data_IF_289127847006
#
_entry.id   IF_289127847006
#
_cell.length_a   1.000
_cell.length_b   1.000
_cell.length_c   1.000
_cell.angle_alpha   90.00
_cell.angle_beta   90.00
_cell.angle_gamma   90.00
#
_symmetry.space_group_name_H-M   'P 1'
#
loop_
_entity.id
_entity.type
_entity.pdbx_description
1 polymer ?
#
# COMPACT_ATOMS: atom_id res chain seq x y z
N UNK A 1 12.70 -13.41 3.72
CA UNK A 1 13.45 -13.65 2.50
C UNK A 1 14.18 -12.66 2.00
N UNK A 2 15.38 -13.07 1.92
CA UNK A 2 15.96 -11.89 1.59
C UNK A 2 15.63 -11.36 0.36
N UNK A 3 15.30 -10.37 -0.41
CA UNK A 3 15.02 -9.94 -1.27
C UNK A 3 16.43 -9.53 -1.82
N UNK A 4 16.93 -9.68 -3.15
CA UNK A 4 17.53 -9.46 -3.91
C UNK A 4 17.94 -9.45 -5.60
N UNK A 5 18.65 -8.80 -6.16
CA UNK A 5 18.10 -8.60 -7.87
C UNK A 5 17.60 -10.10 -8.29
N UNK A 6 18.70 -10.83 -8.33
CA UNK A 6 18.20 -12.21 -8.72
C UNK A 6 16.81 -12.69 -8.59
N UNK A 7 16.48 -12.88 -7.21
CA UNK A 7 15.21 -13.35 -6.91
C UNK A 7 13.96 -12.65 -7.62
N UNK A 8 14.02 -11.11 -7.55
CA UNK A 8 13.23 -10.12 -8.20
C UNK A 8 13.10 -10.43 -9.87
N UNK A 9 14.09 -10.82 -10.05
CA UNK A 9 14.30 -11.06 -12.13
C UNK A 9 13.58 -11.96 -12.13
N UNK A 10 14.44 -13.45 -11.56
CA UNK A 10 12.98 -14.72 -11.74
C UNK A 10 12.03 -14.64 -11.56
N UNK A 11 11.45 -13.58 -10.03
CA UNK A 11 10.00 -13.78 -10.24
C UNK A 11 9.43 -12.86 -11.16
N UNK A 12 9.80 -12.15 -11.36
CA UNK A 12 9.28 -11.34 -12.64
C UNK A 12 9.37 -12.20 -13.74
N UNK A 13 10.48 -12.90 -14.37
CA UNK A 13 10.15 -13.74 -15.55
C UNK A 13 9.12 -14.64 -15.52
N UNK A 14 9.14 -15.25 -14.27
CA UNK A 14 8.31 -16.23 -13.89
C UNK A 14 6.53 -15.74 -14.32
N UNK A 15 6.40 -14.78 -13.58
CA UNK A 15 5.24 -13.94 -13.68
C UNK A 15 4.62 -13.27 -15.22
N UNK A 16 5.94 -12.86 -16.26
CA UNK A 16 5.66 -12.69 -17.06
C UNK A 16 5.34 -14.18 -18.19
N UNK A 17 6.16 -15.38 -17.77
CA UNK A 17 5.70 -16.18 -18.62
C UNK A 17 3.86 -16.91 -18.24
N UNK A 18 3.43 -16.20 -17.38
CA UNK A 18 1.79 -16.72 -16.84
C UNK A 18 1.78 -17.08 -15.67
N UNK A 19 3.06 -17.44 -14.58
CA UNK A 19 3.27 -18.64 -13.41
C UNK A 19 2.05 -17.08 -12.76
N UNK A 20 1.13 -17.94 -12.00
CA UNK A 20 -0.29 -16.94 -11.18
C UNK A 20 0.80 -17.05 -9.81
N UNK A 21 1.31 -17.61 -9.26
CA UNK A 21 1.81 -17.60 -8.11
C UNK A 21 3.03 -16.28 -8.22
N UNK A 22 3.74 -16.67 -9.18
CA UNK A 22 4.46 -15.32 -9.33
C UNK A 22 4.11 -13.76 -9.88
N UNK A 23 3.05 -14.12 -10.38
CA UNK A 23 2.50 -12.84 -10.46
C UNK A 23 1.96 -12.11 -9.08
N UNK A 24 1.33 -12.83 -8.46
CA UNK A 24 0.59 -12.48 -7.41
C UNK A 24 1.50 -12.14 -6.31
N UNK A 25 3.08 -12.74 -6.15
CA UNK A 25 4.05 -12.28 -5.62
C UNK A 25 4.83 -11.14 -6.05
N UNK A 26 4.97 -10.93 -7.41
CA UNK A 26 5.22 -9.59 -7.86
C UNK A 26 4.16 -8.66 -7.69
N UNK A 27 3.15 -8.59 -7.84
CA UNK A 27 2.04 -7.51 -8.04
C UNK A 27 1.93 -7.23 -6.15
N UNK A 28 2.21 -7.80 -5.10
CA UNK A 28 2.20 -7.41 -4.02
C UNK A 28 3.63 -6.77 -3.64
N UNK A 29 4.86 -6.99 -4.00
CA UNK A 29 5.80 -6.39 -4.09
C UNK A 29 5.52 -4.81 -4.70
N UNK A 30 5.16 -4.64 -5.74
CA UNK A 30 4.68 -3.78 -6.37
C UNK A 30 3.48 -2.76 -6.04
N UNK A 31 2.73 -3.23 -5.12
CA UNK A 31 1.61 -2.29 -3.96
C UNK A 31 2.65 -1.52 -3.20
N UNK A 32 3.64 -1.80 -2.97
CA UNK A 32 5.01 -0.97 -1.79
C UNK A 32 5.87 0.04 -2.50
N UNK A 33 5.80 0.11 -4.36
CA UNK A 33 6.04 1.23 -4.79
C UNK A 33 5.08 2.02 -5.57
N UNK A 34 5.92 3.59 -6.22
CA UNK A 34 5.86 4.03 -6.75
C UNK A 34 5.31 4.47 -8.43
N UNK A 35 6.69 3.50 -8.46
CA UNK A 35 6.63 3.22 -10.25
C UNK A 35 7.13 1.44 -10.34
N UNK A 36 7.05 0.54 -11.73
CA UNK A 36 7.74 -0.29 -11.79
C UNK A 36 8.69 0.42 -11.77
N UNK A 37 9.13 -1.80 -11.75
CA UNK A 37 11.14 -1.33 -11.68
C UNK A 37 12.04 -1.23 -12.66
N UNK A 38 11.26 -0.25 -13.83
CA UNK A 38 11.96 -0.30 -15.07
C UNK A 38 12.23 1.02 -15.30
N UNK A 39 11.81 1.94 -13.89
CA UNK A 39 12.43 3.12 -13.86
C UNK A 39 10.89 4.04 -13.97
N UNK A 40 11.10 5.44 -13.02
CA UNK A 40 9.72 5.93 -13.25
C UNK A 40 9.19 6.15 -14.73
N UNK A 41 8.04 6.05 -14.77
CA UNK A 41 7.72 6.57 -16.47
C UNK A 41 8.31 8.08 -16.96
N UNK A 42 8.11 7.66 -18.01
CA UNK A 42 8.70 8.84 -18.80
C UNK A 42 8.14 9.91 -18.69
N UNK A 43 8.95 10.91 -18.37
CA UNK A 43 8.45 12.05 -17.81
C UNK A 43 7.08 12.61 -18.73
N UNK A 44 6.11 11.80 -19.39
CA UNK A 44 4.48 12.02 -19.98
C UNK A 44 3.56 11.79 -19.07
N UNK A 45 4.15 10.90 -18.33
CA UNK A 45 3.12 10.17 -16.99
C UNK A 45 3.39 10.85 -15.71
N UNK A 46 3.01 11.83 -15.54
CA UNK A 46 3.28 12.36 -14.42
C UNK A 46 2.39 11.98 -12.64
N UNK A 47 1.65 10.56 -13.01
CA UNK A 47 0.79 10.46 -12.52
C UNK A 47 0.68 9.26 -11.63
N UNK A 48 0.28 8.77 -10.43
CA UNK A 48 0.55 8.16 -9.56
C UNK A 48 0.25 6.31 -10.55
N UNK A 49 1.59 5.67 -10.79
CA UNK A 49 1.15 4.39 -12.06
C UNK A 49 0.83 3.41 -10.55
N UNK A 50 -0.31 2.39 -10.75
CA UNK A 50 -0.61 1.88 -10.23
C UNK A 50 -0.27 -0.05 -10.96
N UNK A 51 1.42 -0.02 -10.63
CA UNK A 51 2.42 -1.00 -11.44
C UNK A 51 1.67 -2.77 -11.20
N UNK A 52 1.18 -2.81 -9.95
CA UNK A 52 0.71 -4.01 -9.43
C UNK A 52 -0.58 -4.33 -9.93
N UNK A 53 -1.31 -3.42 -10.61
CA UNK A 53 -2.88 -3.15 -10.81
C UNK A 53 -3.07 -4.50 -12.20
N UNK A 54 -2.11 -4.63 -13.01
CA UNK A 54 -2.24 -5.40 -14.77
C UNK A 54 -1.85 -6.71 -14.25
N UNK A 55 -1.11 -7.19 -12.98
CA UNK A 55 -0.50 -8.33 -12.43
C UNK A 55 -1.62 -8.90 -11.94
N UNK A 56 -2.33 -8.13 -10.95
CA UNK A 56 -3.55 -8.69 -9.96
C UNK A 56 -5.07 -9.04 -10.95
N UNK A 57 -4.89 -8.26 -11.60
CA UNK A 57 -6.24 -8.54 -12.96
C UNK A 57 -5.57 -9.96 -13.37
N UNK A 58 -4.36 -10.12 -13.67
CA UNK A 58 -4.07 -11.40 -14.74
C UNK A 58 -4.66 -12.15 -13.86
N UNK A 59 -3.84 -12.36 -12.80
CA UNK A 59 -4.00 -13.45 -11.44
C UNK A 59 -5.82 -13.60 -11.31
N UNK A 60 -6.70 -12.76 -10.89
CA UNK A 60 -8.01 -12.99 -10.83
C UNK A 60 -8.84 -13.36 -12.59
N UNK A 61 -8.72 -12.59 -13.32
CA UNK A 61 -8.92 -13.68 -14.62
C UNK A 61 -8.35 -15.28 -15.10
N UNK A 62 -7.51 -15.75 -14.73
CA UNK A 62 -7.16 -16.75 -14.74
C UNK A 62 -7.71 -17.46 -13.08
N UNK A 63 -7.27 -16.86 -12.10
CA UNK A 63 -7.93 -17.75 -10.78
C UNK A 63 -9.26 -16.59 -10.41
N UNK A 64 -10.55 -16.25 -10.39
CA UNK A 64 -11.36 -15.74 -10.09
C UNK A 64 -11.93 -15.32 -8.47
N UNK A 65 -11.40 -16.39 -7.87
CA UNK A 65 -11.57 -16.80 -6.20
C UNK A 65 -10.13 -16.86 -5.32
N UNK A 66 -9.13 -16.34 -6.32
CA UNK A 66 -7.83 -15.90 -5.44
C UNK A 66 -8.18 -14.68 -4.42
N UNK A 67 -8.51 -15.23 -2.87
CA UNK A 67 -8.59 -14.28 -2.29
C UNK A 67 -7.76 -13.56 -1.77
N UNK A 68 -5.89 -13.80 -1.71
CA UNK A 68 -5.07 -12.39 -1.46
C UNK A 68 -5.10 -11.73 -3.07
N UNK A 69 -5.40 -12.04 -3.94
CA UNK A 69 -5.57 -10.81 -5.12
C UNK A 69 -6.72 -10.58 -5.49
N UNK A 70 -7.59 -10.88 -4.35
CA UNK A 70 -8.62 -9.77 -4.37
C UNK A 70 -9.02 -9.23 -3.32
N UNK A 71 -8.15 -9.16 -2.54
CA UNK A 71 -7.68 -8.22 -1.12
C UNK A 71 -6.71 -7.09 -1.23
N UNK A 72 -5.90 -7.70 -2.31
CA UNK A 72 -4.63 -6.48 -2.95
C UNK A 72 -5.28 -5.84 -3.82
N UNK A 73 -5.88 -6.67 -4.55
CA UNK A 73 -6.73 -5.19 -5.65
C UNK A 73 -7.59 -4.49 -5.08
N UNK A 74 -8.76 -4.57 -4.05
CA UNK A 74 -9.63 -4.10 -3.87
C UNK A 74 -8.91 -3.09 -2.47
N UNK A 75 -7.79 -3.27 -1.65
CA UNK A 75 -6.98 -2.00 -0.84
C UNK A 75 -6.47 -0.90 -1.94
N UNK A 76 -5.93 -2.18 -3.19
CA UNK A 76 -5.42 -0.81 -3.91
C UNK A 76 -6.31 0.21 -4.57
N UNK A 77 -7.33 -0.16 -5.27
CA UNK A 77 -8.70 0.74 -5.55
C UNK A 77 -8.97 1.49 -4.30
N UNK A 78 -8.85 0.96 -3.36
CA UNK A 78 -9.34 2.51 -2.04
C UNK A 78 -8.29 3.14 -2.06
N UNK A 79 -7.14 3.16 -2.03
CA UNK A 79 -5.68 3.95 -2.33
C UNK A 79 -5.72 4.88 -3.68
N UNK A 80 -6.37 3.96 -4.88
CA UNK A 80 -6.99 5.02 -6.18
C UNK A 80 -8.01 5.86 -5.95
N UNK A 81 -8.90 5.21 -4.90
CA UNK A 81 -10.29 6.37 -5.27
C UNK A 81 -9.90 7.80 -3.99
N UNK A 82 -9.06 7.29 -2.90
CA UNK A 82 -8.60 8.51 -1.65
C UNK A 82 -8.25 9.21 -2.56
N UNK A 83 -7.12 9.02 -3.06
CA UNK A 83 -5.82 9.81 -4.24
C UNK A 83 -6.57 10.34 -5.49
N UNK A 84 -7.57 10.24 -5.91
CA UNK A 84 -8.13 11.10 -7.33
C UNK A 84 -9.38 11.81 -6.46
N UNK A 85 -9.83 11.34 -5.36
CA UNK A 85 -10.66 11.82 -4.78
C UNK A 85 -9.94 13.52 -4.24
N UNK A 86 -9.30 13.26 -3.59
CA UNK A 86 -7.69 14.39 -2.97
C UNK A 86 -7.72 15.52 -4.60
N UNK A 87 -7.43 14.39 -5.05
CA UNK A 87 -6.19 15.35 -6.48
C UNK A 87 -7.84 16.72 -7.52
N UNK A 88 -9.20 15.18 -7.29
CA UNK A 88 -10.28 16.36 -7.99
C UNK A 88 -11.02 17.31 -7.17
N UNK A 89 -10.77 17.56 -5.49
CA UNK A 89 -10.87 18.29 -4.99
C UNK A 89 -9.72 19.63 -4.78
N UNK A 90 -8.31 18.88 -4.91
CA UNK A 90 -7.14 20.15 -4.77
C UNK A 90 -6.96 20.75 -6.27
N UNK A 91 -6.58 19.27 -7.13
CA UNK A 91 -6.10 19.85 -8.52
C UNK A 91 -7.35 18.83 -9.28
N UNK A 92 -7.93 19.84 -9.73
CA UNK A 92 -9.18 19.46 -10.73
C UNK A 92 -8.52 19.20 -12.37
N UNK A 93 -7.51 20.67 -12.71
CA UNK A 93 -7.44 20.23 -14.05
C UNK A 93 -6.49 19.06 -14.66
N UNK A 94 -5.63 18.95 -13.05
CA UNK A 94 -4.65 17.30 -13.07
C UNK A 94 -5.82 16.40 -13.29
N UNK A 95 -6.40 16.22 -12.41
CA UNK A 95 -7.42 15.18 -12.34
C UNK A 95 -8.01 14.74 -13.78
N UNK A 96 -8.62 16.11 -14.49
CA UNK A 96 -8.80 15.99 -15.94
C UNK A 96 -8.21 15.70 -16.88
N UNK A 97 -6.71 15.70 -16.80
CA UNK A 97 -5.71 15.60 -17.52
C UNK A 97 -5.59 14.17 -17.90
N UNK A 98 -5.53 13.59 -16.31
CA UNK A 98 -5.62 12.22 -16.43
C UNK A 98 -7.05 11.53 -16.55
N UNK A 99 -8.16 11.97 -16.93
CA UNK A 99 -9.28 11.40 -17.20
C UNK A 99 -9.96 10.93 -16.00
N UNK A 100 -9.67 11.18 -14.54
CA UNK A 100 -10.47 11.34 -13.36
C UNK A 100 -11.38 12.08 -13.07
N UNK A 101 -12.65 11.48 -12.80
CA UNK A 101 -13.66 12.16 -12.35
C UNK A 101 -14.80 11.52 -11.93
N UNK A 102 -15.51 11.97 -10.91
CA UNK A 102 -16.45 11.21 -10.51
C UNK A 102 -17.21 9.89 -10.77
N UNK A 103 -17.32 9.60 -12.06
CA UNK A 103 -17.71 8.91 -12.58
C UNK A 103 -16.74 7.42 -12.89
N UNK A 104 -15.15 7.82 -13.35
CA UNK A 104 -14.47 6.88 -12.71
C UNK A 104 -13.88 6.23 -11.60
N UNK A 105 -14.32 6.96 -10.44
CA UNK A 105 -14.22 6.87 -9.09
C UNK A 105 -15.21 5.98 -8.86
N UNK A 106 -16.60 6.43 -8.86
CA UNK A 106 -17.83 5.32 -9.05
C UNK A 106 -17.66 4.28 -9.30
N UNK A 107 -17.16 4.14 -10.64
CA UNK A 107 -16.84 2.60 -11.15
C UNK A 107 -15.67 1.78 -10.18
N UNK A 108 -14.67 2.29 -9.58
CA UNK A 108 -13.97 2.01 -8.82
C UNK A 108 -14.12 1.18 -7.54
N UNK A 109 -15.29 2.27 -6.90
CA UNK A 109 -15.79 1.98 -5.95
C UNK A 109 -16.95 0.61 -5.82
N UNK A 110 -17.76 0.61 -6.75
CA UNK A 110 -18.58 -0.53 -7.59
C UNK A 110 -17.62 -1.67 -7.57
N UNK A 111 -16.01 -1.43 -8.40
CA UNK A 111 -15.05 -2.73 -8.71
C UNK A 111 -14.86 -3.35 -7.06
N UNK A 112 -14.66 -2.50 -6.27
CA UNK A 112 -14.06 -2.77 -4.88
C UNK A 112 -15.01 -3.67 -3.84
N UNK A 113 -16.19 -2.95 -4.02
CA UNK A 113 -17.71 -3.55 -3.53
C UNK A 113 -17.70 -4.73 -3.86
N UNK A 114 -17.44 -5.12 -5.17
CA UNK A 114 -18.01 -6.47 -5.56
C UNK A 114 -16.34 -7.32 -5.34
N UNK A 115 -15.34 -6.74 -5.18
CA UNK A 115 -14.42 -7.94 -4.62
C UNK A 115 -14.58 -8.37 -2.95
N UNK A 116 -15.12 -6.79 -2.03
CA UNK A 116 -15.07 -6.93 -0.66
C UNK A 116 -16.22 -8.37 -0.55
N UNK A 117 -17.24 -8.52 -1.15
CA UNK A 117 -18.27 -9.08 -1.18
C UNK A 117 -17.72 -10.67 -1.53
N UNK A 118 -16.81 -10.80 -2.18
CA UNK A 118 -16.77 -12.38 -2.77
C UNK A 118 -15.25 -12.54 -1.77
N UNK A 119 -14.75 -11.43 -1.31
CA UNK A 119 -14.08 -11.87 0.34
C UNK A 119 -14.54 -12.48 1.08
N UNK A 120 -15.48 -11.42 1.62
CA UNK A 120 -16.53 -12.27 2.62
C UNK A 120 -17.58 -13.54 2.45
N UNK A 121 -17.78 -13.81 1.31
CA UNK A 121 -18.36 -15.23 0.39
C UNK A 121 -17.28 -16.30 0.46
N UNK A 122 -16.19 -15.99 0.33
CA UNK A 122 -14.91 -16.65 0.26
C UNK A 122 -14.61 -17.77 1.93
N UNK A 123 -15.48 -16.59 2.77
CA UNK A 123 -15.03 -17.42 4.34
C UNK A 123 -13.61 -17.38 4.67
N UNK A 124 -13.05 -16.09 4.47
CA UNK A 124 -11.55 -15.83 5.18
C UNK A 124 -11.73 -16.02 6.84
N UNK A 125 -10.44 -16.97 7.20
CA UNK A 125 -10.76 -16.62 9.10
C UNK A 125 -10.65 -15.45 9.37
N UNK A 126 -11.97 -14.95 9.59
CA UNK A 126 -12.46 -13.90 10.00
C UNK A 126 -11.99 -13.12 11.28
N UNK A 127 -11.21 -13.59 11.80
CA UNK A 127 -10.53 -13.24 12.73
C UNK A 127 -8.89 -12.35 12.67
N UNK A 128 -8.25 -13.02 11.39
CA UNK A 128 -7.40 -11.85 11.31
C UNK A 128 -7.12 -11.36 10.22
N UNK A 129 -8.70 -11.36 9.69
CA UNK A 129 -8.67 -10.27 8.46
C UNK A 129 -10.19 -9.29 8.79
N UNK A 130 -10.68 -9.21 9.58
CA UNK A 130 -12.15 -8.92 10.64
C UNK A 130 -12.22 -7.33 10.15
N UNK A 131 -11.04 -7.04 10.77
CA UNK A 131 -10.96 -5.70 11.42
C UNK A 131 -10.03 -4.82 9.99
N UNK A 132 -9.62 -5.13 9.50
CA UNK A 132 -9.19 -4.49 8.28
C UNK A 132 -10.02 -4.81 7.00
N UNK A 133 -10.91 -5.94 6.85
CA UNK A 133 -12.07 -5.54 5.89
C UNK A 133 -13.23 -4.92 6.50
N UNK A 134 -13.62 -4.76 7.82
CA UNK A 134 -14.72 -3.59 7.93
C UNK A 134 -14.05 -1.66 8.11
N UNK A 135 -12.74 -1.82 7.97
CA UNK A 135 -11.81 -0.77 7.70
C UNK A 135 -12.24 -0.26 6.26
N UNK A 136 -12.27 -1.87 5.35
CA UNK A 136 -11.87 -1.33 4.08
C UNK A 136 -13.45 -0.50 3.51
N UNK A 137 -14.69 -1.79 4.23
CA UNK A 137 -15.89 -1.33 3.95
C UNK A 137 -16.15 0.15 4.07
N UNK A 138 -15.66 0.49 5.36
CA UNK A 138 -16.00 2.10 5.67
C UNK A 138 -14.94 3.09 5.35
N UNK A 139 -13.78 2.86 4.54
CA UNK A 139 -13.34 3.43 3.62
C UNK A 139 -14.33 3.61 2.04
N UNK A 140 -14.80 2.80 2.06
CA UNK A 140 -16.14 2.07 0.33
C UNK A 140 -17.24 3.35 0.46
N UNK A 141 -17.51 3.69 2.11
CA UNK A 141 -18.93 4.15 3.01
C UNK A 141 -20.22 2.90 2.44
N UNK A 142 -19.85 1.89 2.23
CA UNK A 142 -20.53 0.57 2.28
C UNK A 142 -21.07 0.53 3.56
N UNK A 143 -22.56 0.02 3.42
CA UNK A 143 -23.56 -0.69 4.84
C UNK A 143 -23.04 -1.35 5.50
N UNK A 144 -22.96 -1.49 6.68
CA UNK A 144 -22.49 -2.37 7.31
C UNK A 144 -23.38 -3.77 7.31
N UNK A 145 -23.21 -4.88 7.04
CA UNK A 145 -23.72 -5.89 6.94
C UNK A 145 -25.40 -5.99 8.18
N UNK A 146 -25.96 -6.59 8.05
CA UNK A 146 -27.16 -6.80 8.71
C UNK A 146 -26.46 -8.36 9.66
N UNK A 147 -26.82 -7.35 11.13
CA UNK A 147 -26.15 -8.65 11.74
C UNK A 147 -24.54 -7.78 12.50
N UNK A 148 -23.70 -7.96 11.81
CA UNK A 148 -22.81 -7.13 12.32
C UNK A 148 -23.35 -5.60 13.25
N UNK A 149 -23.16 -6.05 14.46
CA UNK A 149 -23.64 -4.99 15.26
C UNK A 149 -21.71 -3.66 14.80
N UNK A 150 -21.95 -2.42 14.62
CA UNK A 150 -21.23 -1.20 14.68
C UNK A 150 -20.52 -1.81 15.94
N UNK A 151 -18.97 -2.14 15.39
CA UNK A 151 -18.31 -2.80 16.51
C UNK A 151 -17.39 -1.42 17.21
N UNK A 152 -17.96 -1.23 18.21
CA UNK A 152 -17.03 0.16 18.59
C UNK A 152 -15.36 -0.27 18.49
N UNK A 153 -15.08 1.01 17.70
CA UNK A 153 -13.62 1.59 17.38
C UNK A 153 -12.66 0.30 18.21
N UNK A 154 -11.94 -0.79 17.96
CA UNK A 154 -11.26 -1.68 19.11
C UNK A 154 -10.61 -0.53 20.39
N UNK A 155 -11.38 -0.59 21.19
CA UNK A 155 -10.77 0.60 22.61
C UNK A 155 -9.44 0.00 22.60
N UNK A 156 -8.42 -1.02 22.39
CA UNK A 156 -7.17 -1.39 21.88
C UNK A 156 -6.48 -1.48 20.82
N UNK A 157 -5.78 -0.60 20.54
CA UNK A 157 -5.33 -0.69 18.56
C UNK A 157 -5.57 -2.10 18.08
N UNK A 158 -6.40 -1.85 17.26
CA UNK A 158 -6.69 -3.20 16.10
C UNK A 158 -5.28 -3.94 16.06
N UNK A 159 -5.68 -5.00 16.58
CA UNK A 159 -4.56 -6.05 16.93
C UNK A 159 -3.46 -6.48 16.16
N UNK A 160 -2.99 -5.29 15.11
CA UNK A 160 -1.78 -6.27 13.97
C UNK A 160 -0.58 -5.09 14.26
N UNK A 161 0.57 -5.86 13.97
CA UNK A 161 1.58 -5.12 13.54
C UNK A 161 2.03 -4.89 12.22
N UNK A 162 2.68 -3.72 11.81
CA UNK A 162 2.78 -3.05 10.53
C UNK A 162 4.20 -1.84 11.02
N UNK A 163 5.07 -1.78 10.05
CA UNK A 163 5.81 -0.75 10.10
C UNK A 163 5.13 0.54 8.93
N UNK A 164 5.93 1.67 9.73
CA UNK A 164 5.03 2.89 8.27
C UNK A 164 6.96 3.51 8.24
N UNK A 165 7.03 3.65 6.59
CA UNK A 165 7.61 4.98 6.59
C UNK A 165 6.98 5.96 6.51
N UNK A 166 7.46 7.45 6.67
CA UNK A 166 6.81 8.54 6.45
C UNK A 166 7.71 9.61 5.96
N UNK A 167 7.32 10.23 4.61
CA UNK A 167 8.35 11.57 4.37
C UNK A 167 7.26 12.18 3.50
N UNK A 168 7.49 13.59 4.63
CA UNK A 168 6.77 14.64 4.63
C UNK A 168 7.36 16.07 4.20
N UNK A 169 7.18 15.91 2.97
CA UNK A 169 7.66 17.57 2.59
C UNK A 169 6.79 18.32 2.08
N UNK A 170 7.33 19.98 2.67
CA UNK A 170 6.83 21.09 2.36
C UNK A 170 6.61 22.26 1.44
N UNK A 171 5.79 22.26 0.97
CA UNK A 171 5.97 23.22 -0.18
C UNK A 171 4.93 24.42 0.00
N UNK A 172 5.21 25.30 0.43
CA UNK A 172 4.41 26.53 1.20
C UNK A 172 3.32 26.10 2.46
N UNK A 173 1.91 26.12 1.44
CA UNK A 173 0.77 25.75 2.31
C UNK A 173 0.56 24.30 2.80
N UNK A 174 0.96 23.73 1.49
CA UNK A 174 0.97 22.36 1.15
C UNK A 174 2.16 21.57 1.22
N UNK A 175 1.20 20.46 1.85
CA UNK A 175 2.47 18.85 2.87
C UNK A 175 2.48 17.79 1.75
N UNK A 176 2.92 17.58 0.97
CA UNK A 176 3.25 16.47 0.66
C UNK A 176 3.68 14.83 1.25
N UNK A 177 2.17 13.88 1.53
CA UNK A 177 2.67 13.12 2.34
C UNK A 177 2.90 11.34 1.63
N UNK A 178 3.94 10.99 1.84
CA UNK A 178 4.62 9.79 1.37
C UNK A 178 4.26 8.66 2.26
N UNK A 179 3.81 7.45 2.50
CA UNK A 179 4.08 6.38 3.21
C UNK A 179 4.23 5.16 2.86
N UNK A 180 5.04 3.99 2.93
CA UNK A 180 4.82 2.37 2.88
C UNK A 180 4.38 2.06 4.01
N UNK A 181 3.89 1.32 4.21
CA UNK A 181 3.20 0.36 5.17
C UNK A 181 3.65 -0.96 4.58
N UNK A 182 4.00 -1.49 5.27
CA UNK A 182 4.65 -3.04 5.10
C UNK A 182 4.57 -3.54 6.76
N UNK A 183 4.54 -5.26 6.72
CA UNK A 183 4.98 -5.95 7.68
C UNK A 183 5.86 -6.68 7.83
N UNK A 184 6.73 -6.88 6.82
CA UNK A 184 7.47 -7.82 6.58
C UNK A 184 8.67 -6.50 6.42
N UNK A 185 10.12 -7.15 7.26
CA UNK A 185 11.27 -5.83 7.57
C UNK A 185 11.90 -5.74 5.96
N UNK A 186 11.92 -7.17 5.07
CA UNK A 186 12.80 -7.27 4.14
C UNK A 186 11.87 -6.69 2.88
N UNK A 187 10.82 -6.64 2.87
CA UNK A 187 9.68 -6.12 1.78
C UNK A 187 9.84 -4.78 1.97
N UNK A 188 9.92 -3.62 3.45
CA UNK A 188 9.99 -2.44 3.84
C UNK A 188 11.49 -1.85 3.24
N UNK A 189 12.79 -2.95 3.67
CA UNK A 189 13.87 -2.16 3.26
C UNK A 189 14.24 -1.81 1.88
N UNK A 190 12.95 -3.41 0.91
CA UNK A 190 12.87 -3.02 -0.74
C UNK A 190 12.82 -2.15 -0.90
N UNK A 191 11.30 -1.75 -0.58
CA UNK A 191 10.28 -0.40 -1.09
C UNK A 191 11.42 0.60 -0.73
N UNK A 192 11.80 0.70 0.57
CA UNK A 192 12.53 1.99 1.09
C UNK A 192 13.76 3.08 -0.14
N UNK A 193 14.43 0.91 -0.60
CA UNK A 193 15.24 1.60 -1.10
C UNK A 193 14.73 1.77 -2.53
N UNK A 194 13.17 1.52 -3.22
CA UNK A 194 12.67 1.94 -4.49
C UNK A 194 12.78 3.45 -3.86
N UNK A 195 12.23 4.14 -3.38
CA UNK A 195 11.60 5.43 -2.93
C UNK A 195 12.92 6.10 -2.86
N UNK A 196 14.19 5.56 -1.75
CA UNK A 196 14.80 6.68 -1.68
C UNK A 196 15.83 6.47 -3.19
N UNK A 197 15.77 5.82 -4.30
CA UNK A 197 16.41 6.14 -5.58
C UNK A 197 15.33 6.70 -6.36
N UNK A 198 14.71 6.85 -6.14
CA UNK A 198 13.39 8.15 -6.96
C UNK A 198 13.46 9.62 -6.06
N UNK A 199 13.72 9.40 -5.33
CA UNK A 199 14.20 10.96 -4.79
C UNK A 199 15.59 11.70 -4.39
N UNK A 200 16.20 10.43 -5.11
CA UNK A 200 17.85 10.84 -4.74
C UNK A 200 18.38 11.59 -3.53
N UNK A 201 17.64 10.50 -2.15
CA UNK A 201 17.84 10.93 -0.95
C UNK A 201 17.43 10.19 -0.07
N UNK A 202 17.21 10.85 1.15
CA UNK A 202 16.47 10.26 2.69
C UNK A 202 15.29 11.01 2.21
N UNK A 203 14.49 10.47 0.79
CA UNK A 203 12.96 10.96 0.81
C UNK A 203 13.17 12.29 0.14
N UNK A 204 11.94 12.85 0.38
CA UNK A 204 11.60 14.31 -0.10
C UNK A 204 12.24 15.45 1.16
N UNK A 205 11.78 15.32 1.50
CA UNK A 205 12.45 15.84 3.01
C UNK A 205 13.93 15.97 3.67
N UNK A 206 14.18 15.06 3.34
CA UNK A 206 15.70 15.01 3.80
C UNK A 206 15.51 14.00 5.04
N UNK A 207 14.53 13.35 5.43
CA UNK A 207 14.41 13.25 7.12
C UNK A 207 13.43 12.27 7.35
N UNK A 208 13.24 11.51 6.03
CA UNK A 208 12.04 9.86 6.57
C UNK A 208 12.52 9.41 7.61
N UNK A 209 11.27 8.89 8.28
CA UNK A 209 11.18 8.14 9.70
C UNK A 209 9.82 7.07 9.14
N UNK A 210 11.15 5.92 10.14
CA UNK A 210 10.45 4.36 9.78
C UNK A 210 9.99 4.53 11.22
N UNK A 211 8.64 4.16 11.37
CA UNK A 211 7.70 3.73 13.00
C UNK A 211 7.41 2.11 12.58
N UNK A 212 7.06 1.43 13.96
CA UNK A 212 6.99 0.39 14.03
C UNK A 212 5.82 0.62 15.19
N UNK A 213 4.56 -0.10 14.71
CA UNK A 213 3.69 -0.25 15.56
C UNK A 213 3.24 -2.03 15.78
N UNK A 214 2.73 -1.99 16.91
CA UNK A 214 1.96 -3.09 17.16
C UNK A 214 1.12 -2.72 18.01
N UNK A 215 -0.79 -3.32 18.01
CA UNK A 215 -1.91 -3.34 18.46
C UNK A 215 -2.03 -1.70 18.51
N UNK A 216 -2.14 -0.95 17.34
CA UNK A 216 -1.98 0.03 17.58
C UNK A 216 -1.27 1.11 17.78
N UNK A 217 -0.62 0.61 18.53
CA UNK A 217 0.85 2.11 19.09
C UNK A 217 2.13 1.99 18.08
N UNK A 218 2.86 2.95 18.45
CA UNK A 218 4.21 2.86 18.11
C UNK A 218 5.17 2.25 18.98
N UNK A 219 5.66 1.33 18.55
CA UNK A 219 6.81 0.66 19.10
C UNK A 219 8.16 1.16 18.78
N UNK A 220 8.37 1.42 18.41
CA UNK A 220 9.81 2.47 17.55
C UNK A 220 9.50 2.84 16.93
N UNK A 221 10.50 4.26 16.67
CA UNK A 221 10.73 5.19 16.21
C UNK A 221 12.43 5.53 15.39
N UNK A 222 12.32 5.40 14.38
CA UNK A 222 13.97 5.40 13.39
C UNK A 222 14.33 6.97 12.43
N UNK A 223 14.70 7.59 12.73
CA UNK A 223 15.28 8.53 11.92
C UNK A 223 15.98 8.29 10.89
N UNK A 224 15.93 7.93 9.43
CA UNK A 224 16.40 7.76 8.60
C UNK A 224 18.19 8.38 8.15
N UNK A 225 17.92 9.79 8.08
CA UNK A 225 18.98 10.75 7.96
C UNK A 225 19.87 9.80 8.53
N UNK A 226 20.24 9.87 9.72
CA UNK A 226 21.59 9.39 10.23
C UNK A 226 22.05 7.68 9.79
N UNK A 227 21.54 6.85 8.89
CA UNK A 227 21.70 5.82 8.31
C UNK A 227 22.30 5.97 7.03
N UNK A 228 21.94 6.96 6.35
CA UNK A 228 22.89 7.22 4.72
C UNK A 228 23.99 7.86 4.67
N UNK A 229 24.76 6.49 3.83
CA UNK A 229 26.26 6.73 3.62
C UNK A 229 26.24 7.72 1.94
N UNK A 230 27.21 7.64 1.33
CA UNK A 230 27.75 8.16 0.53
C UNK A 230 27.07 7.63 -1.39
N UNK A 231 26.47 6.39 -0.84
CA UNK A 231 25.97 5.68 -1.84
C UNK A 231 24.45 4.86 -2.01
N UNK A 232 23.96 5.52 -0.66
CA UNK A 232 22.51 5.67 -0.21
C UNK A 232 22.54 4.69 1.28
N UNK A 233 21.27 4.73 1.49
CA UNK A 233 20.77 3.43 2.71
C UNK A 233 21.49 2.65 3.19
N UNK A 234 22.15 2.78 4.31
CA UNK A 234 22.79 1.35 4.79
C UNK A 234 22.36 0.79 5.79
N UNK A 235 21.22 -0.13 5.38
CA UNK A 235 20.47 -0.91 6.21
C UNK A 235 21.31 -1.99 7.61
N UNK A 236 22.52 -2.48 6.78
CA UNK A 236 23.45 -3.10 8.60
C UNK A 236 23.52 -2.23 9.32
N UNK A 237 23.48 -0.59 9.51
CA UNK A 237 23.20 -0.29 10.73
C UNK A 237 21.83 0.29 11.37
N UNK A 238 20.96 0.48 10.82
CA UNK A 238 19.30 0.01 10.83
C UNK A 238 18.42 -0.59 11.47
N UNK A 239 18.86 -1.17 12.21
CA UNK A 239 18.38 -2.80 12.71
C UNK A 239 16.96 -2.25 12.72
N UNK A 240 15.68 -2.73 12.35
CA UNK A 240 14.18 -3.09 12.42
C UNK A 240 14.09 -4.16 12.92
N UNK A 241 13.15 -3.54 14.34
CA UNK A 241 12.90 -4.59 15.63
C UNK A 241 11.71 -5.45 15.06
N UNK A 242 11.91 -6.22 15.52
CA UNK A 242 10.59 -7.24 15.32
C UNK A 242 9.67 -6.69 16.34
N UNK A 243 8.31 -6.98 14.62
CA UNK A 243 7.25 -6.29 15.79
C UNK A 243 6.33 -7.45 16.43
N UNK A 244 5.82 -7.43 17.95
CA UNK A 244 4.78 -8.09 18.72
C UNK A 244 3.62 -7.99 18.22
N UNK A 245 2.89 -9.24 17.52
CA UNK A 245 1.71 -9.05 17.25
C UNK A 245 0.88 -9.91 15.91
N UNK A 246 0.10 -9.50 15.55
CA UNK A 246 0.02 -10.48 14.41
C UNK A 246 -0.06 -9.43 13.17
N UNK A 247 0.42 -10.05 11.40
CA UNK A 247 0.87 -9.01 10.82
C UNK A 247 -0.10 -8.62 9.95
N UNK A 248 -0.51 -7.17 9.94
CA UNK A 248 -1.37 -6.75 8.53
C UNK A 248 -1.34 -7.49 7.58
N UNK A 249 -2.43 -7.66 7.26
CA UNK A 249 -2.82 -8.91 5.92
C UNK A 249 -2.52 -7.87 4.65
N UNK A 250 -1.57 -7.81 3.86
CA UNK A 250 -1.36 -6.73 2.56
C UNK A 250 -2.42 -7.12 1.76
N UNK A 251 -3.03 -5.27 1.28
CA UNK A 251 -3.95 -5.32 0.61
C UNK A 251 -4.93 -4.70 1.34
N UNK A 252 -5.03 -4.63 3.25
CA UNK A 252 -5.83 -4.38 4.33
C UNK A 252 -5.74 -2.48 4.42
N UNK A 253 -6.47 -1.86 4.19
CA UNK A 253 -6.21 -0.62 5.70
C UNK A 253 -5.73 -1.13 6.79
N UNK A 254 -5.28 0.04 7.29
CA UNK A 254 -4.68 0.04 8.81
C UNK A 254 -5.82 0.73 9.61
N UNK A 255 -6.63 -0.64 10.52
CA UNK A 255 -8.06 -0.14 11.02
C UNK A 255 -7.98 0.70 12.04
N UNK A 256 -8.29 2.23 11.77
CA UNK A 256 -8.20 3.45 12.97
C UNK A 256 -6.78 4.43 12.57
N UNK A 257 -6.18 4.09 11.77
CA UNK A 257 -4.82 4.94 11.52
C UNK A 257 -5.20 5.59 9.62
N UNK A 258 -5.93 5.42 9.11
CA UNK A 258 -6.35 6.24 7.73
C UNK A 258 -4.59 6.24 6.90
N UNK A 259 -4.46 4.43 7.36
CA UNK A 259 -3.39 4.23 6.32
C UNK A 259 -3.61 2.84 5.60
N UNK A 260 -3.54 2.38 4.49
CA UNK A 260 -3.04 1.57 3.48
C UNK A 260 -1.65 1.00 3.36
N UNK A 261 -1.67 -0.78 3.72
CA UNK A 261 -1.06 -1.45 3.04
C UNK A 261 -1.17 -1.11 1.65
N UNK A 262 0.70 -1.33 1.66
CA UNK A 262 0.95 -0.24 0.05
C UNK A 262 2.00 0.79 0.32
N UNK A 263 2.56 1.53 -1.16
CA UNK A 263 2.84 2.67 -1.07
C UNK A 263 1.66 3.84 -1.31
N UNK A 264 1.69 4.71 -0.65
CA UNK A 264 0.42 5.95 -0.76
C UNK A 264 1.01 7.43 -1.05
N UNK A 265 0.94 8.04 -1.46
CA UNK A 265 0.68 9.74 -1.91
C UNK A 265 -0.44 10.49 -1.74
N UNK A 266 -0.29 11.81 -0.87
CA UNK A 266 -1.40 12.67 -0.37
C UNK A 266 -1.14 13.96 -0.56
N UNK A 267 -1.73 14.66 -0.57
CA UNK A 267 -1.46 16.17 -0.76
C UNK A 267 -2.61 16.67 0.28
N UNK A 268 -1.91 17.32 1.24
CA UNK A 268 -2.53 17.78 2.58
C UNK A 268 -2.50 19.44 2.47
#
# INVERSE_FOLDING_TARGET
MAINDEALAQLRAAATAGDTRAALGWARLLCLTVAGPTGPATDEAAGQTWPEEPWLRTVLRTRPHDVPAMTLLAGRLAQQIDYWQNMTELHPSDAEEFGEDGTTIGRRRAEAADLLTRIRAAGTERHLTGPGLAELAAVLELPAPPGETASAPPQDGGGYSFYVLEDDAWSGSVVHRTTIVATRPDELRWACDQWFRLTDGCGLSGSATLTGHAYGEPVSVIELAGHFGDTGMVWDDCALPALPGEPLPPGLPVPGHDLFYGFAARVE
#
